data_IF_206001951801
#
_entry.id   IF_206001951801
#
_cell.length_a   1.000
_cell.length_b   1.000
_cell.length_c   1.000
_cell.angle_alpha   90.00
_cell.angle_beta   90.00
_cell.angle_gamma   90.00
#
_symmetry.space_group_name_H-M   'P 1'
#
loop_
_entity.id
_entity.type
_entity.pdbx_description
1 polymer ?
#
# COMPACT_ATOMS: atom_id res chain seq x y z
N UNK A 1 -15.40 -8.85 -12.90
CA UNK A 1 -15.12 -8.35 -11.46
C UNK A 1 -13.81 -8.04 -12.46
N UNK A 2 -13.21 -6.40 -12.36
CA UNK A 2 -11.77 -5.96 -13.07
C UNK A 2 -10.66 -6.42 -12.17
N UNK A 3 -9.49 -6.23 -12.49
CA UNK A 3 -8.09 -6.85 -11.75
C UNK A 3 -8.35 -5.47 -10.03
N UNK A 4 -8.89 -4.69 -10.19
CA UNK A 4 -9.11 -3.86 -9.10
C UNK A 4 -10.40 -3.88 -8.34
N UNK A 5 -10.84 -5.41 -7.87
CA UNK A 5 -12.07 -5.20 -7.04
C UNK A 5 -11.40 -5.53 -5.90
N UNK A 6 -12.28 -6.87 -5.32
CA UNK A 6 -12.21 -7.32 -4.03
C UNK A 6 -11.16 -7.31 -3.01
N UNK A 7 -9.90 -8.06 -3.82
CA UNK A 7 -8.46 -8.30 -3.19
C UNK A 7 -8.34 -6.50 -3.39
N UNK A 8 -8.42 -5.42 -3.33
CA UNK A 8 -7.91 -4.00 -3.37
C UNK A 8 -9.22 -3.27 -2.29
N UNK A 9 -9.95 -3.74 -1.85
CA UNK A 9 -11.06 -3.22 -0.89
C UNK A 9 -10.49 -3.33 0.59
N UNK A 10 -10.82 -2.36 1.48
CA UNK A 10 -10.60 -2.22 2.82
C UNK A 10 -11.06 -3.60 3.62
N UNK A 11 -12.29 -3.99 3.35
CA UNK A 11 -12.96 -4.80 3.77
C UNK A 11 -12.48 -6.02 3.71
N UNK A 12 -11.86 -6.48 2.47
CA UNK A 12 -10.70 -7.80 1.92
C UNK A 12 -9.50 -7.37 3.04
N UNK A 13 -8.48 -6.08 3.11
CA UNK A 13 -7.98 -6.15 3.66
C UNK A 13 -8.13 -6.43 5.14
N UNK A 14 -9.04 -6.01 5.98
CA UNK A 14 -9.14 -6.24 7.35
C UNK A 14 -9.49 -7.61 7.58
N UNK A 15 -9.81 -8.26 6.66
CA UNK A 15 -10.80 -9.70 6.95
C UNK A 15 -9.01 -10.53 6.58
N UNK A 16 -8.18 -10.26 5.23
CA UNK A 16 -7.17 -10.95 5.25
C UNK A 16 -6.35 -10.76 6.79
N UNK A 17 -5.96 -9.54 6.92
CA UNK A 17 -5.29 -9.09 8.51
C UNK A 17 -5.51 -9.82 9.71
N UNK A 18 -7.14 -10.03 9.77
CA UNK A 18 -7.33 -10.89 10.98
C UNK A 18 -6.94 -12.42 10.86
N UNK A 19 -7.18 -12.78 9.50
CA UNK A 19 -6.39 -14.14 9.43
C UNK A 19 -5.29 -14.24 9.24
N UNK A 20 -4.05 -13.42 9.11
CA UNK A 20 -2.88 -13.71 9.13
C UNK A 20 -2.53 -13.53 10.99
N UNK A 21 -3.26 -12.76 11.77
CA UNK A 21 -3.16 -12.37 13.08
C UNK A 21 -3.76 -13.55 13.91
N UNK A 22 -4.68 -14.46 12.96
CA UNK A 22 -5.14 -15.88 13.94
C UNK A 22 -4.39 -16.92 13.77
N UNK A 23 -3.59 -17.09 12.34
CA UNK A 23 -2.55 -17.82 11.97
C UNK A 23 -1.53 -18.10 12.82
N UNK A 24 -1.06 -16.91 13.12
CA UNK A 24 0.32 -16.80 13.97
C UNK A 24 1.58 -16.48 12.71
N UNK A 25 0.85 -16.44 11.57
CA UNK A 25 1.93 -16.54 10.35
C UNK A 25 3.18 -15.58 10.85
N UNK A 26 3.03 -14.70 11.41
CA UNK A 26 4.00 -13.36 12.10
C UNK A 26 4.95 -14.14 13.06
N UNK A 27 4.86 -15.25 13.44
CA UNK A 27 5.84 -15.89 14.33
C UNK A 27 5.08 -15.11 15.80
N UNK A 28 5.67 -15.54 17.04
CA UNK A 28 6.04 -15.25 17.99
C UNK A 28 6.84 -13.55 18.55
N UNK A 29 7.97 -13.12 17.56
CA UNK A 29 8.60 -11.96 18.00
C UNK A 29 7.69 -10.98 18.05
N UNK A 30 5.87 -10.52 18.24
CA UNK A 30 5.37 -9.43 18.12
C UNK A 30 4.98 -9.07 19.43
N UNK A 31 5.55 -7.81 20.02
CA UNK A 31 5.58 -7.20 21.16
C UNK A 31 4.38 -6.32 20.97
N UNK A 32 3.08 -6.81 21.52
CA UNK A 32 1.80 -5.87 21.61
C UNK A 32 0.50 -6.44 21.39
N UNK A 33 -0.31 -5.76 21.51
CA UNK A 33 -1.55 -6.27 21.17
C UNK A 33 -1.94 -7.12 19.95
N UNK A 34 -2.93 -7.76 19.97
CA UNK A 34 -2.92 -8.43 18.76
C UNK A 34 -3.80 -7.85 17.80
N UNK A 35 -4.78 -6.62 18.92
CA UNK A 35 -5.71 -5.71 18.25
C UNK A 35 -4.64 -4.55 17.16
N UNK A 36 -3.69 -4.30 17.86
CA UNK A 36 -2.82 -3.37 17.41
C UNK A 36 -1.62 -4.24 16.02
N UNK A 37 -1.56 -5.20 16.22
CA UNK A 37 -0.74 -6.01 14.80
C UNK A 37 -2.31 -6.17 13.90
N UNK A 38 -3.38 -6.34 14.44
CA UNK A 38 -4.42 -6.50 12.92
C UNK A 38 -4.66 -5.18 12.88
N UNK A 39 -4.45 -3.85 12.90
CA UNK A 39 -4.39 -2.42 12.47
C UNK A 39 -3.52 -2.30 12.03
N UNK A 40 -2.57 -2.19 12.26
CA UNK A 40 -1.69 -2.16 11.37
C UNK A 40 -1.28 -3.19 10.25
N UNK A 41 -1.96 -4.51 10.38
CA UNK A 41 -1.49 -5.13 8.85
C UNK A 41 -2.49 -4.69 8.21
N UNK A 42 -3.98 -4.51 8.67
CA UNK A 42 -4.82 -3.87 8.16
C UNK A 42 -4.83 -2.32 7.16
N UNK A 43 -3.90 -1.82 7.90
CA UNK A 43 -3.46 -0.46 7.61
C UNK A 43 -2.38 -0.88 6.14
N UNK A 44 -1.36 -1.20 6.44
CA UNK A 44 -0.83 -2.12 5.56
C UNK A 44 -1.15 -2.37 4.05
N UNK A 45 -2.27 -3.27 4.37
CA UNK A 45 -2.56 -4.28 2.85
C UNK A 45 -3.76 -2.90 2.62
N UNK A 46 -4.18 -2.23 3.46
CA UNK A 46 -5.32 -1.34 2.86
C UNK A 46 -4.65 -0.24 1.49
N UNK A 47 -3.50 0.35 2.40
CA UNK A 47 -2.51 1.12 1.34
C UNK A 47 -2.38 0.93 0.46
N UNK A 48 -1.74 -0.53 -0.20
CA UNK A 48 -2.01 -0.89 -1.97
C UNK A 48 -3.40 -0.17 -2.34
N UNK A 49 -4.23 -0.61 -2.13
CA UNK A 49 -5.38 -0.03 -2.22
C UNK A 49 -5.70 1.45 -2.73
N UNK A 50 -5.46 1.64 -1.75
CA UNK A 50 -5.73 3.83 -1.86
C UNK A 50 -4.83 4.13 -2.80
N UNK A 51 -3.43 3.60 -2.47
CA UNK A 51 -2.42 3.71 -3.74
C UNK A 51 -3.07 4.10 -5.18
N UNK A 52 -3.42 3.12 -5.31
CA UNK A 52 -4.12 2.62 -6.33
C UNK A 52 -4.98 3.19 -7.42
N UNK A 53 -5.69 4.23 -6.71
CA UNK A 53 -6.79 5.24 -6.62
C UNK A 53 -5.72 6.64 -7.34
N UNK A 54 -4.63 6.31 -6.82
CA UNK A 54 -3.59 8.17 -7.29
C UNK A 54 -2.97 7.42 -8.80
N UNK A 55 -3.19 6.35 -9.15
CA UNK A 55 -2.69 5.67 -10.14
C UNK A 55 -3.40 6.37 -11.61
N UNK A 56 -2.48 6.44 -12.83
CA UNK A 56 -2.82 6.98 -14.00
C UNK A 56 -3.61 5.93 -14.84
N UNK A 57 -4.17 4.48 -14.45
CA UNK A 57 -4.23 3.40 -15.18
C UNK A 57 -5.26 2.80 -14.68
N UNK A 58 -6.96 2.43 -15.33
CA UNK A 58 -8.03 2.01 -14.92
C UNK A 58 -9.05 2.94 -14.64
N UNK A 59 -9.81 1.83 -14.36
CA UNK A 59 -11.30 2.97 -14.05
C UNK A 59 -11.61 2.98 -12.57
N UNK A 60 -10.46 2.91 -11.66
CA UNK A 60 -10.40 2.83 -10.31
C UNK A 60 -10.34 1.87 -9.85
N UNK A 61 -10.82 2.32 -8.23
CA UNK A 61 -10.68 0.97 -7.47
C UNK A 61 -12.30 0.89 -6.24
N UNK A 62 -12.61 -0.16 -6.11
CA UNK A 62 -13.99 -0.82 -6.05
C UNK A 62 -13.63 -0.44 -4.09
N UNK A 63 -13.20 -0.01 -3.42
CA UNK A 63 -12.78 0.61 -1.95
C UNK A 63 -13.38 -0.43 -0.81
N UNK A 64 -14.45 -0.22 -1.55
CA UNK A 64 -15.99 -0.53 -0.49
C UNK A 64 -16.59 -2.29 -0.43
N UNK A 65 -15.34 -2.61 -1.51
CA UNK A 65 -16.04 -3.88 -2.27
C UNK A 65 -16.00 -4.91 -0.49
N UNK A 66 -17.17 -5.57 -0.56
CA UNK A 66 -18.37 -6.66 -1.66
C UNK A 66 -19.64 -5.39 -1.05
N UNK A 67 -19.42 -4.58 -0.34
CA UNK A 67 -20.70 -3.61 0.30
C UNK A 67 -20.98 -2.79 -1.19
N UNK A 68 -19.79 -2.28 -1.90
CA UNK A 68 -20.35 -1.24 -2.61
C UNK A 68 -19.26 -1.35 -3.73
N UNK A 69 -19.72 -1.52 -5.08
CA UNK A 69 -18.41 -1.67 -6.02
C UNK A 69 -18.73 -0.32 -6.98
N UNK A 70 -18.93 0.76 -6.34
CA UNK A 70 -18.31 1.82 -6.72
C UNK A 70 -17.04 1.93 -6.80
N UNK A 71 -16.65 2.40 -7.65
CA UNK A 71 -14.67 3.21 -8.02
C UNK A 71 -14.57 4.30 -7.73
N UNK A 72 -13.53 4.04 -6.88
CA UNK A 72 -12.65 5.73 -6.36
C UNK A 72 -11.43 5.50 -7.45
N UNK A 73 -11.59 6.65 -7.67
CA UNK A 73 -10.35 7.68 -8.45
C UNK A 73 -9.96 8.70 -8.26
N UNK A 74 -9.12 8.96 -7.95
CA UNK A 74 -8.07 10.31 -7.39
C UNK A 74 -7.91 11.19 -8.76
N UNK A 75 -8.82 12.77 -8.98
CA UNK A 75 -8.35 13.47 -10.22
C UNK A 75 -7.35 13.82 -10.28
N UNK A 76 -6.35 13.79 -9.26
CA UNK A 76 -4.88 13.85 -9.37
C UNK A 76 -4.17 12.52 -9.21
N UNK A 77 -3.17 11.63 -10.34
CA UNK A 77 -2.69 10.34 -10.34
C UNK A 77 -1.53 10.81 -11.01
N UNK A 78 -0.26 11.10 -10.03
CA UNK A 78 1.16 11.58 -10.29
C UNK A 78 1.64 9.76 -10.60
N UNK A 79 1.24 9.08 -10.26
CA UNK A 79 1.95 7.32 -10.15
C UNK A 79 1.26 7.00 -11.66
N UNK A 80 2.45 7.31 -12.76
CA UNK A 80 2.02 6.95 -14.10
C UNK A 80 2.41 5.24 -13.91
N UNK A 81 1.68 4.33 -14.09
CA UNK A 81 1.92 2.73 -14.15
C UNK A 81 2.00 2.90 -15.64
N UNK A 82 2.94 2.12 -16.50
CA UNK A 82 3.23 2.06 -17.49
C UNK A 82 2.36 1.43 -18.66
N UNK A 83 1.07 1.81 -18.94
CA UNK A 83 -0.19 1.73 -19.69
C UNK A 83 0.00 1.86 -20.72
N UNK A 84 1.11 3.65 -21.43
CA UNK A 84 0.69 4.54 -22.26
C UNK A 84 2.07 4.13 -23.02
N UNK A 85 2.86 3.56 -22.70
CA UNK A 85 3.93 3.15 -23.38
C UNK A 85 3.89 1.64 -24.41
N UNK A 86 4.84 2.51 -25.70
CA UNK A 86 5.12 1.28 -26.01
C UNK A 86 6.51 0.76 -26.01
N UNK A 87 6.52 -0.61 -25.74
CA UNK A 87 7.67 -1.46 -25.54
C UNK A 87 7.41 -1.66 -23.77
N UNK A 88 7.86 -2.84 -23.68
CA UNK A 88 8.25 -3.30 -22.49
C UNK A 88 9.22 -3.05 -21.76
N UNK A 89 10.61 -2.37 -22.41
CA UNK A 89 11.31 -1.61 -21.35
C UNK A 89 11.12 -0.40 -21.44
N UNK A 90 10.71 0.18 -22.74
CA UNK A 90 10.54 1.74 -22.01
C UNK A 90 9.13 1.88 -21.32
N UNK A 91 8.24 1.11 -20.91
CA UNK A 91 7.37 0.72 -19.49
C UNK A 91 7.50 0.04 -18.14
N UNK A 92 8.60 -0.52 -18.62
CA UNK A 92 9.19 -1.17 -16.80
C UNK A 92 10.18 0.08 -16.16
N UNK A 93 10.88 0.99 -17.57
CA UNK A 93 11.81 2.06 -16.86
C UNK A 93 11.12 2.65 -16.19
N UNK A 94 9.84 3.32 -17.10
CA UNK A 94 8.73 4.17 -16.55
C UNK A 94 8.12 4.01 -15.17
N UNK A 95 7.65 2.88 -14.98
CA UNK A 95 7.20 2.21 -13.88
C UNK A 95 8.04 2.27 -12.84
N UNK A 96 9.29 1.90 -12.69
CA UNK A 96 10.13 1.69 -11.50
C UNK A 96 10.57 3.28 -11.44
N UNK A 97 10.49 4.56 -12.79
CA UNK A 97 11.50 5.54 -11.90
C UNK A 97 10.54 6.07 -11.48
N UNK A 98 8.71 6.17 -11.93
CA UNK A 98 7.86 6.91 -10.84
C UNK A 98 7.98 5.84 -9.46
N UNK A 99 8.10 4.59 -9.36
CA UNK A 99 7.66 4.55 -7.77
C UNK A 99 9.33 4.39 -6.94
N UNK A 100 10.12 4.55 -7.74
CA UNK A 100 11.10 5.39 -6.90
C UNK A 100 11.16 6.36 -6.58
N UNK A 101 10.76 7.53 -7.32
CA UNK A 101 10.39 8.82 -6.93
C UNK A 101 9.56 8.90 -5.85
N UNK A 102 7.88 8.40 -6.04
CA UNK A 102 7.18 8.74 -5.14
C UNK A 102 6.90 7.88 -4.03
N UNK A 103 7.70 7.02 -4.13
CA UNK A 103 7.32 5.89 -2.82
C UNK A 103 8.86 6.10 -2.09
N UNK A 104 9.99 5.27 -3.29
CA UNK A 104 11.28 4.60 -2.50
C UNK A 104 11.68 6.17 -1.80
N UNK A 105 11.78 7.37 -2.55
CA UNK A 105 12.72 8.37 -2.26
C UNK A 105 11.65 8.72 -0.86
N UNK A 106 10.63 9.25 -1.00
CA UNK A 106 9.65 10.00 1.02
C UNK A 106 10.23 8.61 1.53
N UNK A 107 10.36 7.05 1.28
CA UNK A 107 10.64 5.98 2.63
C UNK A 107 12.06 5.78 3.14
N UNK A 108 13.15 6.38 2.15
CA UNK A 108 14.66 6.38 2.35
C UNK A 108 14.33 7.89 2.89
N UNK A 109 13.98 9.07 2.78
CA UNK A 109 14.22 10.22 3.33
C UNK A 109 13.53 9.99 4.94
N UNK A 110 12.18 9.40 5.51
CA UNK A 110 11.69 9.16 6.49
C UNK A 110 12.63 8.00 7.43
N UNK A 111 13.05 6.76 6.41
CA UNK A 111 13.96 5.71 7.31
C UNK A 111 15.13 6.69 7.66
N UNK A 112 15.88 7.86 7.13
CA UNK A 112 17.30 8.27 6.90
C UNK A 112 17.01 9.13 8.85
N UNK A 113 15.78 10.19 8.52
CA UNK A 113 14.96 10.36 9.82
C UNK A 113 15.34 9.95 10.86
N UNK A 114 14.43 8.42 11.26
CA UNK A 114 13.99 7.59 11.91
C UNK A 114 15.52 7.49 12.70
N UNK A 115 16.08 7.05 11.79
CA UNK A 115 17.93 6.88 12.12
C UNK A 115 18.35 7.89 12.74
N UNK A 116 18.51 9.19 12.50
CA UNK A 116 18.92 10.89 13.12
C UNK A 116 17.87 10.65 14.74
N UNK A 117 16.88 10.42 14.57
CA UNK A 117 16.24 10.78 15.93
C UNK A 117 16.21 9.87 16.88
N UNK A 118 16.29 8.37 16.20
CA UNK A 118 17.11 7.59 17.21
C UNK A 118 18.42 7.81 17.75
N UNK A 119 19.32 7.85 16.80
CA UNK A 119 20.72 8.66 17.92
C UNK A 119 20.93 9.89 18.40
N UNK A 120 19.92 10.36 18.41
CA UNK A 120 19.69 12.02 19.42
C UNK A 120 19.15 11.94 20.57
N UNK A 121 18.43 10.24 20.73
CA UNK A 121 17.83 10.32 22.17
C UNK A 121 18.51 10.03 23.04
N UNK A 122 18.62 10.86 23.92
CA UNK A 122 19.36 10.25 25.35
C UNK A 122 19.24 8.72 25.90
N UNK A 123 20.30 8.27 26.51
CA UNK A 123 19.67 7.03 27.15
C UNK A 123 18.70 6.97 28.30
N UNK A 124 18.01 6.30 28.57
CA UNK A 124 16.94 6.33 29.67
C UNK A 124 17.57 5.73 30.63
#
# INVERSE_FOLDING_TARGET
GGHRGLTHSIPFAMALAAVMVRSRVMGPGWVGSKLNLWLWLSIAIASHGILDTVTQYGEGVALLAPFSWHRFKSPWTPLGVGGACRGIHACAIRSVSNELLWIGLPSLLLFGLSRVVRKTRPPG
#
